data_IF_963037478820
#
_entry.id   IF_963037478820
#
_cell.length_a   1.000
_cell.length_b   1.000
_cell.length_c   1.000
_cell.angle_alpha   90.00
_cell.angle_beta   90.00
_cell.angle_gamma   90.00
#
_symmetry.space_group_name_H-M   'P 1'
#
loop_
_entity.id
_entity.type
_entity.pdbx_description
1 polymer ?
#
# COMPACT_ATOMS: atom_id res chain seq x y z
N UNK A 1 5.24 -6.29 15.49
CA UNK A 1 5.25 -5.74 13.62
C UNK A 1 4.56 -4.65 13.99
N UNK A 2 4.07 -3.47 13.47
CA UNK A 2 3.49 -2.93 13.50
C UNK A 2 3.51 -2.76 11.68
N UNK A 3 2.86 -2.59 10.75
CA UNK A 3 2.63 -2.70 9.63
C UNK A 3 2.92 -1.50 9.35
N UNK A 4 4.22 -1.34 8.63
CA UNK A 4 4.53 -0.09 7.98
C UNK A 4 3.52 0.15 6.64
N UNK A 5 2.41 1.06 6.81
CA UNK A 5 1.25 1.13 5.83
C UNK A 5 1.84 0.80 4.48
N UNK A 6 2.11 -0.01 4.11
CA UNK A 6 2.32 -0.20 2.53
C UNK A 6 0.63 0.30 1.78
N UNK A 7 -0.27 -0.41 2.18
CA UNK A 7 -1.83 -0.13 2.03
C UNK A 7 -1.84 1.24 1.71
N UNK A 8 -1.49 2.62 2.29
CA UNK A 8 -2.28 3.67 2.76
C UNK A 8 -1.64 4.50 1.20
N UNK A 9 -0.65 4.22 0.89
CA UNK A 9 -0.01 4.71 -0.60
C UNK A 9 -0.96 4.48 -2.05
N UNK A 10 -1.27 3.38 -2.04
CA UNK A 10 -2.52 2.91 -3.19
C UNK A 10 -3.86 3.78 -2.66
N UNK A 11 -4.33 3.40 -1.72
CA UNK A 11 -5.56 4.14 -1.42
C UNK A 11 -5.32 5.72 -1.86
N UNK A 12 -4.42 6.33 -1.15
CA UNK A 12 -4.19 8.22 -1.41
C UNK A 12 -4.92 8.16 -2.72
N UNK A 13 -3.41 7.37 -3.49
CA UNK A 13 -3.24 7.49 -5.28
C UNK A 13 -4.67 7.22 -5.81
N UNK A 14 -5.60 6.32 -5.39
CA UNK A 14 -6.68 6.64 -5.49
C UNK A 14 -7.60 7.94 -5.39
N UNK A 15 -7.71 7.89 -4.03
CA UNK A 15 -8.08 9.31 -3.31
C UNK A 15 -7.96 10.48 -4.22
N UNK A 16 -6.65 10.59 -4.73
CA UNK A 16 -6.41 11.95 -5.57
C UNK A 16 -6.71 11.73 -6.99
N UNK A 17 -6.42 10.45 -7.39
CA UNK A 17 -6.95 10.71 -8.89
C UNK A 17 -8.77 11.02 -8.94
N UNK A 18 -9.44 10.17 -7.80
CA UNK A 18 -10.73 10.41 -7.80
C UNK A 18 -11.07 11.98 -7.47
N UNK A 19 -10.30 12.85 -7.44
CA UNK A 19 -10.86 13.82 -6.37
C UNK A 19 -11.74 13.59 -4.87
N UNK A 20 -11.18 12.68 -4.32
CA UNK A 20 -11.73 12.09 -3.11
C UNK A 20 -11.26 12.87 -2.21
N UNK A 21 -11.71 12.77 -0.96
CA UNK A 21 -10.91 13.24 0.83
C UNK A 21 -11.25 12.06 1.40
N UNK A 22 -10.44 12.36 2.87
CA UNK A 22 -10.42 11.04 3.22
C UNK A 22 -10.09 11.91 4.72
N UNK A 23 -10.98 11.98 5.24
CA UNK A 23 -10.65 12.01 6.93
C UNK A 23 -10.42 11.16 8.18
N UNK A 24 -9.20 11.53 8.81
CA UNK A 24 -8.55 11.12 9.73
C UNK A 24 -8.86 11.41 11.05
N UNK A 25 -8.80 10.72 12.21
CA UNK A 25 -9.01 11.61 13.37
C UNK A 25 -7.48 11.77 14.41
N UNK A 26 -7.40 12.49 15.32
CA UNK A 26 -6.08 12.92 15.87
C UNK A 26 -5.14 11.72 15.85
N UNK A 27 -3.61 11.74 15.72
CA UNK A 27 -2.92 10.75 15.64
C UNK A 27 -2.64 10.62 17.19
N UNK A 28 -3.58 9.46 17.44
CA UNK A 28 -3.13 9.06 19.56
C UNK A 28 -1.72 7.80 18.66
N UNK A 29 -0.72 7.49 19.86
CA UNK A 29 -0.27 6.61 19.68
C UNK A 29 0.56 6.56 21.07
N UNK A 30 0.21 5.57 21.69
CA UNK A 30 0.20 5.22 23.13
C UNK A 30 1.40 3.57 22.62
N UNK A 31 2.74 4.12 23.26
CA UNK A 31 3.81 3.42 23.23
C UNK A 31 4.56 2.71 24.72
N UNK A 32 3.72 0.97 24.95
CA UNK A 32 3.92 0.59 26.23
C UNK A 32 4.98 -0.37 25.77
N UNK A 33 5.80 -0.16 24.79
CA UNK A 33 7.14 -1.24 24.91
C UNK A 33 8.43 -1.00 24.43
N UNK A 34 8.88 -0.21 25.11
CA UNK A 34 10.54 0.22 24.74
C UNK A 34 11.81 -1.28 24.09
N UNK A 35 11.49 -1.14 22.65
CA UNK A 35 12.35 -2.28 21.86
C UNK A 35 13.74 -1.24 21.53
N UNK A 36 14.59 -2.38 21.12
CA UNK A 36 16.35 -1.61 20.90
C UNK A 36 15.55 -1.06 19.55
N UNK A 37 15.96 0.21 19.13
CA UNK A 37 15.43 1.00 18.25
C UNK A 37 16.25 0.05 16.82
N UNK A 38 17.99 0.11 17.25
CA UNK A 38 18.56 -0.58 16.20
C UNK A 38 18.92 -1.74 15.47
N UNK A 39 18.44 -2.20 16.67
CA UNK A 39 17.82 -3.89 16.14
C UNK A 39 16.85 -4.00 15.24
N UNK A 40 15.64 -2.97 15.37
CA UNK A 40 14.37 -2.72 14.88
C UNK A 40 14.59 -2.52 13.58
N UNK A 41 15.41 -1.65 13.82
CA UNK A 41 16.18 -1.08 12.22
C UNK A 41 16.22 -1.93 11.38
N UNK A 42 17.39 -2.68 11.88
CA UNK A 42 17.91 -3.40 10.72
C UNK A 42 17.18 -4.95 10.80
N UNK A 43 16.13 -5.04 11.28
CA UNK A 43 15.01 -5.95 10.94
C UNK A 43 13.96 -5.44 9.75
N UNK A 44 13.83 -4.65 9.66
CA UNK A 44 13.35 -3.78 8.22
C UNK A 44 13.74 -3.03 7.29
N UNK A 45 15.27 -2.83 7.67
CA UNK A 45 15.96 -2.26 6.12
C UNK A 45 15.24 -3.16 5.10
N UNK A 46 15.11 -4.63 4.76
CA UNK A 46 14.90 -5.26 3.25
C UNK A 46 13.39 -4.38 3.10
N UNK A 47 12.43 -4.51 4.31
CA UNK A 47 11.29 -3.98 3.84
C UNK A 47 11.14 -2.26 3.48
N UNK A 48 11.77 -1.89 3.81
CA UNK A 48 11.97 -0.33 3.61
C UNK A 48 12.52 -0.26 2.05
N UNK A 49 13.25 -0.95 1.82
CA UNK A 49 14.34 -0.99 0.68
C UNK A 49 12.79 -1.78 -0.35
N UNK A 50 12.08 -2.41 -0.03
CA UNK A 50 11.28 -3.23 -1.07
C UNK A 50 9.77 -2.43 -1.48
N UNK A 51 9.72 -1.30 -0.17
CA UNK A 51 8.64 -0.29 0.01
C UNK A 51 9.10 0.61 -0.79
N UNK A 52 10.14 1.36 -0.93
CA UNK A 52 10.43 2.35 -1.43
C UNK A 52 10.29 1.58 -3.20
N UNK A 53 11.04 0.91 -3.76
CA UNK A 53 10.32 0.24 -5.49
C UNK A 53 9.29 -0.10 -5.49
N UNK A 54 8.14 -0.22 -4.53
CA UNK A 54 6.60 -0.25 -4.53
C UNK A 54 6.20 0.87 -5.34
N UNK A 55 6.78 2.02 -4.19
CA UNK A 55 6.01 3.28 -4.32
C UNK A 55 6.75 3.92 -5.24
N UNK A 56 7.95 3.89 -6.00
CA UNK A 56 8.19 4.82 -7.31
C UNK A 56 7.24 3.83 -8.64
N UNK A 57 7.11 2.47 -8.14
CA UNK A 57 6.23 1.62 -9.67
C UNK A 57 4.51 2.41 -9.36
N UNK A 58 4.13 2.33 -8.09
CA UNK A 58 2.87 3.05 -7.94
C UNK A 58 2.81 3.74 -8.29
N UNK A 59 3.54 5.48 -8.09
CA UNK A 59 4.09 6.65 -8.14
C UNK A 59 3.65 6.73 -9.68
N UNK A 60 4.25 6.32 -10.47
CA UNK A 60 4.27 6.44 -11.72
C UNK A 60 3.14 6.49 -12.77
N UNK A 61 2.19 5.16 -12.21
CA UNK A 61 1.09 4.72 -13.08
C UNK A 61 0.00 6.02 -13.05
N UNK A 62 -0.28 6.12 -14.26
CA UNK A 62 -1.37 7.35 -14.62
C UNK A 62 -2.54 6.61 -14.70
N UNK A 63 -3.60 6.73 -13.58
CA UNK A 63 -4.73 6.02 -13.55
C UNK A 63 -6.11 6.52 -14.40
N UNK A 64 -6.63 5.89 -15.48
CA UNK A 64 -7.89 6.32 -15.79
C UNK A 64 -9.00 5.99 -15.51
N UNK A 65 -9.32 4.68 -14.15
CA UNK A 65 -10.53 4.37 -13.48
C UNK A 65 -11.46 5.70 -12.96
N UNK A 66 -12.47 5.56 -13.08
CA UNK A 66 -13.77 6.64 -12.92
C UNK A 66 -14.20 6.33 -11.02
N UNK A 67 -14.14 5.20 -11.03
CA UNK A 67 -14.08 4.77 -9.32
C UNK A 67 -13.45 4.36 -8.88
N UNK A 68 -13.40 3.66 -7.27
CA UNK A 68 -12.12 2.95 -6.72
C UNK A 68 -11.99 1.75 -6.96
N UNK A 69 -13.17 0.92 -7.30
CA UNK A 69 -13.11 -0.80 -7.92
C UNK A 69 -12.34 -0.78 -8.72
N UNK A 70 -12.43 0.09 -9.72
CA UNK A 70 -11.61 0.52 -11.66
C UNK A 70 -9.98 0.51 -11.29
N UNK A 71 -10.02 1.59 -10.08
CA UNK A 71 -8.53 2.02 -9.69
C UNK A 71 -7.63 1.20 -9.11
N UNK A 72 -8.45 -0.13 -8.43
CA UNK A 72 -7.57 -0.95 -7.68
C UNK A 72 -7.19 -1.98 -9.03
N UNK A 73 -7.96 -2.61 -9.60
CA UNK A 73 -8.29 -3.14 -10.76
C UNK A 73 -6.56 -2.93 -11.69
N UNK A 74 -6.74 -1.53 -12.06
CA UNK A 74 -6.19 -1.25 -12.59
C UNK A 74 -4.43 -0.92 -11.77
N UNK A 75 -4.44 -0.81 -10.97
CA UNK A 75 -3.10 -0.38 -9.95
C UNK A 75 -2.45 -2.40 -9.92
N UNK A 76 -3.41 -3.09 -9.49
CA UNK A 76 -2.95 -4.47 -9.86
C UNK A 76 -2.67 -5.32 -11.04
N UNK A 77 -2.99 -4.57 -12.07
CA UNK A 77 -2.75 -4.54 -13.64
C UNK A 77 -1.14 -4.29 -13.89
N UNK A 78 -1.49 -2.85 -13.64
CA UNK A 78 0.27 -2.61 -13.85
C UNK A 78 1.20 -2.12 -13.47
N UNK A 79 0.87 -2.13 -11.67
CA UNK A 79 2.03 -2.59 -11.07
C UNK A 79 3.10 -3.42 -10.94
N UNK A 80 4.46 -3.60 -11.72
CA UNK A 80 5.48 -4.52 -11.89
C UNK A 80 6.03 -5.22 -10.32
N UNK A 81 5.39 -5.46 -9.57
CA UNK A 81 5.77 -5.91 -8.12
C UNK A 81 7.30 -7.10 -8.98
N UNK A 82 7.86 -6.81 -7.77
CA UNK A 82 8.98 -7.99 -7.51
C UNK A 82 8.46 -9.58 -7.86
N UNK A 83 9.21 -10.67 -7.94
CA UNK A 83 8.68 -11.96 -7.42
C UNK A 83 8.68 -12.63 -6.65
N UNK A 84 8.59 -11.89 -5.54
CA UNK A 84 8.32 -12.71 -4.22
C UNK A 84 6.84 -12.72 -3.96
N UNK A 85 6.55 -14.27 -3.21
CA UNK A 85 5.70 -14.52 -3.27
C UNK A 85 4.56 -13.52 -2.71
N UNK A 86 4.54 -13.01 -1.60
CA UNK A 86 4.09 -12.27 -0.98
C UNK A 86 3.52 -11.69 -1.95
N UNK A 87 3.89 -10.65 -2.83
CA UNK A 87 2.86 -9.70 -3.83
C UNK A 87 2.39 -10.65 -5.09
N UNK A 88 2.58 -11.51 -5.20
CA UNK A 88 1.79 -12.83 -6.11
C UNK A 88 0.32 -13.02 -5.42
N UNK A 89 0.24 -12.98 -3.91
CA UNK A 89 -0.70 -12.94 -2.99
C UNK A 89 -1.43 -11.86 -2.73
N UNK A 90 -0.58 -10.84 -2.96
CA UNK A 90 -1.34 -8.89 -2.70
C UNK A 90 -1.92 -8.96 -3.89
N UNK A 91 -1.48 -9.13 -5.00
CA UNK A 91 -2.04 -8.69 -6.36
C UNK A 91 -3.21 -9.44 -6.67
N UNK A 92 -3.46 -11.19 -5.97
CA UNK A 92 -4.43 -11.77 -6.50
C UNK A 92 -5.62 -11.05 -5.46
N UNK A 93 -5.13 -10.70 -3.55
CA UNK A 93 -6.27 -10.30 -3.34
C UNK A 93 -6.94 -8.85 -3.26
N UNK A 94 -5.89 -8.33 -3.95
CA UNK A 94 -6.64 -6.67 -4.73
C UNK A 94 -7.66 -6.90 -6.07
N UNK A 95 -7.63 -7.96 -6.61
CA UNK A 95 -8.91 -8.32 -7.64
C UNK A 95 -9.71 -8.79 -6.70
N UNK A 96 -9.72 -10.08 -6.04
CA UNK A 96 -10.50 -10.61 -4.60
C UNK A 96 -11.75 -9.83 -4.35
N UNK A 97 -11.24 -8.63 -3.51
CA UNK A 97 -11.99 -7.65 -3.04
C UNK A 97 -12.64 -6.94 -3.79
N UNK A 98 -11.72 -6.52 -5.14
CA UNK A 98 -12.80 -6.09 -5.93
C UNK A 98 -13.94 -6.60 -6.28
N UNK A 99 -13.86 -7.92 -6.70
CA UNK A 99 -15.00 -8.84 -6.73
C UNK A 99 -15.77 -9.15 -5.89
N UNK A 100 -15.92 -8.90 -4.87
CA UNK A 100 -16.28 -9.00 -3.45
C UNK A 100 -17.13 -8.08 -3.06
N UNK A 101 -16.69 -6.78 -3.08
CA UNK A 101 -17.43 -5.45 -3.17
C UNK A 101 -18.18 -4.55 -4.00
N UNK A 102 -18.80 -5.49 -4.87
CA UNK A 102 -19.84 -5.35 -5.85
C UNK A 102 -21.30 -5.09 -5.30
#
# INVERSE_FOLDING_TARGET
MKNFDQTEFFAKKIIDHLGLAAANGSPFVEHRKASNIFKNLQKEARGIETNEDVYLKVSRIKLKGKNVMDCIRELADKVKFTKEDYFFKLKKAMKVWVTLLK
#
